data_IF_140476639751
#
_entry.id   IF_140476639751
#
_cell.length_a   1.000
_cell.length_b   1.000
_cell.length_c   1.000
_cell.angle_alpha   90.00
_cell.angle_beta   90.00
_cell.angle_gamma   90.00
#
_symmetry.space_group_name_H-M   'P 1'
#
loop_
_entity.id
_entity.type
_entity.pdbx_description
1 polymer ?
#
# COMPACT_ATOMS: atom_id res chain seq x y z
N UNK A 1 -4.75 10.78 -16.89
CA UNK A 1 -3.61 10.78 -16.67
C UNK A 1 -4.05 11.25 -14.95
N UNK A 2 -4.85 12.69 -14.87
CA UNK A 2 -4.74 13.53 -13.44
C UNK A 2 -6.33 12.10 -12.53
N UNK A 3 -6.75 11.72 -13.31
CA UNK A 3 -7.43 10.57 -12.75
C UNK A 3 -6.84 9.40 -12.19
N UNK A 4 -5.69 8.71 -12.91
CA UNK A 4 -5.09 7.94 -12.19
C UNK A 4 -3.98 8.52 -11.39
N UNK A 5 -3.47 9.72 -11.33
CA UNK A 5 -2.96 10.23 -10.36
C UNK A 5 -3.65 10.66 -9.14
N UNK A 6 -4.69 10.35 -8.97
CA UNK A 6 -5.38 10.63 -7.95
C UNK A 6 -6.18 9.42 -7.28
N UNK A 7 -6.10 8.39 -8.12
CA UNK A 7 -6.57 7.07 -7.71
C UNK A 7 -5.56 6.54 -7.00
N UNK A 8 -3.95 7.00 -7.72
CA UNK A 8 -2.56 6.58 -6.95
C UNK A 8 -2.65 6.93 -5.77
N UNK A 9 -2.95 8.48 -5.14
CA UNK A 9 -2.54 9.33 -4.43
C UNK A 9 -4.00 8.86 -3.44
N UNK A 10 -5.12 8.00 -3.62
CA UNK A 10 -5.71 7.58 -2.26
C UNK A 10 -5.24 6.52 -2.24
N UNK A 11 -4.63 5.70 -3.17
CA UNK A 11 -4.55 4.15 -2.64
C UNK A 11 -3.03 3.82 -1.62
N UNK A 12 -2.30 4.99 -1.50
CA UNK A 12 -0.93 4.49 -0.94
C UNK A 12 -2.00 5.17 0.99
N UNK A 13 -2.79 5.95 0.89
CA UNK A 13 -3.30 6.10 2.45
C UNK A 13 -3.75 4.41 3.19
N UNK A 14 -4.98 4.28 2.03
CA UNK A 14 -5.91 2.98 2.03
C UNK A 14 -4.67 2.16 2.37
N UNK A 15 -3.74 1.29 1.63
CA UNK A 15 -3.20 0.65 1.70
C UNK A 15 -2.61 0.23 3.11
N UNK A 16 -1.81 1.94 3.80
CA UNK A 16 -1.35 1.81 5.21
C UNK A 16 -2.15 1.80 5.72
N UNK A 17 -3.65 2.03 5.76
CA UNK A 17 -4.65 1.83 6.57
C UNK A 17 -4.81 0.42 7.17
N UNK A 18 -4.79 -0.33 5.96
CA UNK A 18 -5.11 -1.65 5.95
C UNK A 18 -4.09 -2.67 6.41
N UNK A 19 -2.62 -2.00 6.06
CA UNK A 19 -1.62 -2.70 7.04
C UNK A 19 -1.45 -2.46 8.29
N UNK A 20 -1.89 -1.47 8.64
CA UNK A 20 -1.80 -1.03 10.67
C UNK A 20 -3.18 -1.82 11.15
N UNK A 21 -4.28 -2.04 10.02
CA UNK A 21 -5.48 -2.86 10.78
C UNK A 21 -5.16 -4.42 11.28
N UNK A 22 -3.86 -4.53 9.99
CA UNK A 22 -3.57 -6.14 9.54
C UNK A 22 -2.39 -6.47 11.16
N UNK A 23 -1.86 -5.53 10.65
CA UNK A 23 -0.50 -5.76 12.48
C UNK A 23 -1.19 -5.59 13.93
N UNK A 24 -2.53 -4.75 14.12
CA UNK A 24 -3.57 -4.99 14.77
C UNK A 24 -3.59 -6.30 15.60
N UNK A 25 -4.51 -6.93 14.17
CA UNK A 25 -5.06 -8.01 14.49
C UNK A 25 -3.95 -9.05 14.94
N UNK A 26 -2.75 -9.13 14.19
CA UNK A 26 -1.40 -9.73 14.11
C UNK A 26 -1.03 -9.81 15.95
N UNK A 27 -0.55 -8.48 16.62
CA UNK A 27 -0.77 -8.39 17.67
C UNK A 27 -1.68 -8.90 18.63
N UNK A 28 -2.89 -9.38 18.73
CA UNK A 28 -4.16 -9.10 19.41
C UNK A 28 -4.51 -10.55 18.93
N UNK A 29 -3.57 -11.41 18.68
CA UNK A 29 -4.46 -12.57 17.89
C UNK A 29 -5.66 -13.33 18.96
N UNK A 30 -6.48 -13.94 18.34
CA UNK A 30 -7.64 -14.59 18.98
C UNK A 30 -7.21 -15.56 19.80
N UNK A 31 -7.79 -15.36 21.22
CA UNK A 31 -7.76 -16.71 22.19
C UNK A 31 -8.25 -17.58 21.84
N UNK A 32 -7.48 -18.98 22.10
CA UNK A 32 -8.27 -20.30 21.63
C UNK A 32 -8.36 -21.03 22.77
N UNK A 33 -9.05 -21.95 23.46
CA UNK A 33 -9.34 -22.76 24.78
C UNK A 33 -7.78 -23.65 24.82
N UNK A 34 -7.17 -23.74 26.16
CA UNK A 34 -6.25 -24.89 26.03
C UNK A 34 -6.83 -26.25 25.77
N UNK A 35 -6.36 -27.22 24.86
CA UNK A 35 -6.64 -28.27 24.98
C UNK A 35 -5.72 -29.47 24.56
N UNK A 36 -5.81 -30.65 24.96
CA UNK A 36 -4.78 -31.63 25.04
C UNK A 36 -4.82 -32.76 23.66
N UNK A 37 -5.88 -32.07 22.80
CA UNK A 37 -6.04 -33.19 21.77
C UNK A 37 -5.14 -32.51 20.75
N UNK A 38 -4.84 -33.31 20.07
CA UNK A 38 -3.87 -32.35 18.62
C UNK A 38 -4.70 -32.14 17.92
N UNK A 39 -6.02 -32.03 17.99
CA UNK A 39 -6.22 -30.78 16.40
C UNK A 39 -6.38 -29.58 16.92
N UNK A 40 -6.80 -29.63 18.71
CA UNK A 40 -6.85 -28.24 19.76
C UNK A 40 -5.73 -27.69 19.66
N UNK A 41 -4.29 -28.70 19.88
CA UNK A 41 -3.07 -27.73 19.70
C UNK A 41 -2.83 -27.19 18.65
N UNK A 42 -2.94 -28.04 16.99
CA UNK A 42 -2.89 -27.37 16.15
C UNK A 42 -3.50 -26.07 15.18
N UNK A 43 -5.09 -25.89 15.78
CA UNK A 43 -5.71 -25.13 16.04
C UNK A 43 -5.40 -23.85 16.70
N UNK A 44 -4.63 -23.91 17.98
CA UNK A 44 -4.22 -22.75 18.92
C UNK A 44 -2.76 -22.51 18.36
N UNK A 45 -1.70 -23.34 17.83
CA UNK A 45 -0.47 -23.06 16.83
C UNK A 45 -1.14 -21.89 15.68
N UNK A 46 -2.31 -22.70 14.81
CA UNK A 46 -2.49 -21.90 13.66
C UNK A 46 -3.78 -20.42 13.86
N UNK A 47 -4.01 -20.02 14.75
CA UNK A 47 -4.43 -18.83 15.48
C UNK A 47 -3.66 -17.85 16.73
N UNK A 48 -2.41 -18.36 16.91
CA UNK A 48 -1.35 -17.93 18.00
C UNK A 48 -0.36 -17.38 16.88
N UNK A 49 -0.11 -18.05 16.28
CA UNK A 49 1.51 -17.59 15.30
C UNK A 49 1.81 -18.05 13.66
N UNK A 50 0.58 -18.48 13.15
CA UNK A 50 0.70 -18.66 11.56
C UNK A 50 -0.19 -17.58 11.08
N UNK A 51 -1.41 -17.49 11.53
CA UNK A 51 -2.23 -16.55 10.99
C UNK A 51 -2.02 -14.69 11.61
N UNK A 52 -1.15 -14.41 12.56
CA UNK A 52 -0.41 -13.60 12.95
C UNK A 52 0.91 -13.34 11.99
N UNK A 53 1.89 -14.19 11.65
CA UNK A 53 2.28 -14.14 10.88
C UNK A 53 2.31 -13.79 9.45
N UNK A 54 1.17 -14.39 8.68
CA UNK A 54 0.34 -14.19 7.35
C UNK A 54 0.06 -12.63 7.27
N UNK A 55 -0.26 -12.36 8.23
CA UNK A 55 -1.01 -10.85 8.51
C UNK A 55 0.03 -9.72 8.88
N UNK A 56 0.98 -10.05 9.23
CA UNK A 56 2.49 -9.35 9.30
C UNK A 56 2.82 -9.13 8.31
N UNK A 57 3.25 -10.24 6.82
CA UNK A 57 3.22 -10.57 5.30
C UNK A 57 2.86 -9.54 4.64
N UNK A 58 1.56 -9.90 5.18
CA UNK A 58 0.51 -8.90 4.03
C UNK A 58 0.57 -7.85 4.46
N UNK A 59 0.58 -7.16 5.95
CA UNK A 59 1.20 -5.88 6.25
C UNK A 59 2.22 -5.04 5.51
N UNK A 60 3.43 -5.73 5.32
CA UNK A 60 4.74 -5.05 5.04
C UNK A 60 4.22 -5.12 3.47
N UNK A 61 3.61 -5.93 2.74
CA UNK A 61 3.25 -5.90 1.85
C UNK A 61 2.55 -4.80 1.03
N UNK A 62 1.42 -4.36 1.73
CA UNK A 62 0.67 -3.55 1.47
C UNK A 62 1.37 -1.87 1.82
N UNK A 63 2.42 -1.81 2.91
CA UNK A 63 3.28 -0.86 2.47
C UNK A 63 4.35 -0.25 1.48
N UNK A 64 4.50 -1.71 1.22
CA UNK A 64 5.60 -1.69 -0.24
C UNK A 64 4.95 -0.95 -1.23
N UNK A 65 3.64 -1.46 -1.44
CA UNK A 65 2.41 -1.10 -2.47
C UNK A 65 2.20 0.42 -2.06
N UNK A 66 2.01 0.79 -0.90
CA UNK A 66 2.00 1.90 -0.95
C UNK A 66 3.04 3.19 -0.96
N UNK A 67 3.96 2.57 -0.79
CA UNK A 67 5.14 3.34 -1.30
C UNK A 67 5.21 3.60 -2.85
N UNK A 68 4.87 2.47 -3.31
CA UNK A 68 5.10 2.44 -4.94
C UNK A 68 3.99 3.24 -5.43
N UNK A 69 2.85 3.32 -4.95
CA UNK A 69 1.65 4.55 -5.07
C UNK A 69 2.24 5.61 -4.87
N UNK A 70 2.76 5.91 -4.27
CA UNK A 70 3.05 7.35 -3.69
C UNK A 70 4.35 7.74 -4.88
N UNK A 71 5.18 6.71 -5.27
CA UNK A 71 6.33 7.20 -5.71
C UNK A 71 6.19 6.91 -7.41
N UNK A 72 4.93 6.71 -7.92
CA UNK A 72 4.27 6.83 -9.27
C UNK A 72 3.93 7.75 -9.15
N UNK A 73 2.94 8.47 -7.80
CA UNK A 73 2.34 9.64 -8.37
C UNK A 73 3.14 10.70 -8.55
N UNK A 74 4.36 10.82 -7.58
CA UNK A 74 5.57 11.65 -7.81
C UNK A 74 6.01 11.57 -9.44
N UNK A 75 6.16 10.75 -9.80
CA UNK A 75 7.33 10.78 -11.17
C UNK A 75 5.99 11.23 -12.44
N UNK A 76 5.18 10.76 -12.20
CA UNK A 76 4.00 10.87 -13.25
C UNK A 76 3.75 12.45 -13.42
N UNK A 77 3.32 12.91 -11.70
CA UNK A 77 3.20 14.98 -11.98
C UNK A 77 4.46 15.60 -11.89
N UNK A 78 5.41 15.13 -11.86
CA UNK A 78 6.73 15.52 -12.38
C UNK A 78 6.82 15.49 -13.91
N UNK A 79 7.00 14.24 -14.80
CA UNK A 79 6.35 13.74 -16.06
C UNK A 79 5.45 14.86 -16.65
N UNK A 80 4.46 15.47 -16.09
CA UNK A 80 3.33 16.16 -16.72
C UNK A 80 3.34 17.18 -16.44
N UNK A 81 4.08 18.31 -15.80
CA UNK A 81 5.23 19.09 -15.49
C UNK A 81 5.66 19.50 -16.32
N UNK A 82 6.84 18.97 -16.66
CA UNK A 82 7.81 19.16 -18.09
C UNK A 82 7.00 19.24 -18.90
N UNK A 83 6.56 18.18 -19.68
CA UNK A 83 6.04 18.08 -21.22
C UNK A 83 5.36 19.59 -21.39
N UNK A 84 4.18 20.53 -20.23
CA UNK A 84 3.76 20.82 -20.03
C UNK A 84 4.11 22.40 -20.19
N UNK A 85 5.03 22.53 -19.22
CA UNK A 85 6.62 23.37 -19.92
C UNK A 85 7.31 23.72 -21.13
N UNK A 86 7.78 21.74 -21.83
CA UNK A 86 7.93 22.30 -23.17
C UNK A 86 7.05 22.76 -23.91
N UNK A 87 5.75 22.29 -24.34
CA UNK A 87 5.23 23.07 -24.78
C UNK A 87 4.83 24.27 -24.44
N UNK A 88 4.51 24.95 -23.40
CA UNK A 88 4.63 26.16 -23.46
C UNK A 88 5.83 27.18 -24.09
N UNK A 89 6.74 26.22 -23.61
CA UNK A 89 8.57 27.08 -24.15
C UNK A 89 8.51 27.19 -25.65
N UNK A 90 7.73 26.00 -26.24
CA UNK A 90 7.99 25.37 -27.81
C UNK A 90 7.00 26.62 -28.50
N UNK A 91 5.75 27.12 -28.14
CA UNK A 91 4.39 27.79 -28.15
C UNK A 91 5.20 29.22 -27.77
N UNK A 92 5.72 29.53 -26.70
CA UNK A 92 6.46 30.90 -26.85
C UNK A 92 7.31 31.12 -27.81
N UNK A 93 8.25 30.30 -28.15
CA UNK A 93 9.39 30.22 -29.43
C UNK A 93 8.71 30.78 -30.84
N UNK A 94 7.90 29.80 -31.47
CA UNK A 94 7.23 29.92 -32.13
C UNK A 94 6.04 31.37 -32.37
N UNK A 95 5.70 32.23 -31.52
CA UNK A 95 5.24 33.03 -31.36
C UNK A 95 5.81 34.50 -31.33
N UNK A 96 7.66 34.24 -31.87
CA UNK A 96 8.72 35.47 -31.34
C UNK A 96 8.97 35.31 -33.02
N UNK A 97 8.43 34.72 -34.33
CA UNK A 97 9.06 34.17 -35.63
C UNK A 97 7.92 35.17 -36.15
#
# INVERSE_FOLDING_TARGET
>A
MDVDLEALRKLSPELREQAHKLCNRADNPARVEPGDAPSLTAVRRLVTEVIPELQRMFAARCVNMADLAQQAQTRFGDTEEYVRQTILSAASLSRQQ
#
